data_IF_518691322785
#
_entry.id   IF_518691322785
#
_cell.length_a   1.000
_cell.length_b   1.000
_cell.length_c   1.000
_cell.angle_alpha   90.00
_cell.angle_beta   90.00
_cell.angle_gamma   90.00
#
_symmetry.space_group_name_H-M   'P 1'
#
loop_
_entity.id
_entity.type
_entity.pdbx_description
1 polymer ?
#
# COMPACT_ATOMS: atom_id res chain seq x y z
N UNK A 1 11.52 -12.84 9.33
CA UNK A 1 11.71 -11.89 8.28
C UNK A 1 11.56 -10.52 8.23
N UNK A 2 12.58 -9.82 7.36
CA UNK A 2 11.91 -8.20 8.16
C UNK A 2 10.61 -7.54 7.60
N UNK A 3 10.00 -8.26 7.18
CA UNK A 3 9.04 -7.78 6.60
C UNK A 3 7.15 -8.19 7.95
N UNK A 4 8.14 -8.73 9.06
CA UNK A 4 7.24 -9.32 9.93
C UNK A 4 6.94 -8.27 11.05
N UNK A 5 7.25 -7.45 11.33
CA UNK A 5 6.86 -6.10 12.13
C UNK A 5 5.48 -5.18 11.36
N UNK A 6 5.47 -5.08 9.89
CA UNK A 6 4.64 -5.00 9.13
C UNK A 6 3.19 -5.38 8.76
N UNK A 7 2.93 -6.58 9.43
CA UNK A 7 2.14 -7.40 8.85
C UNK A 7 0.67 -6.87 9.27
N UNK A 8 0.23 -5.86 10.29
CA UNK A 8 -0.49 -5.71 10.64
C UNK A 8 -1.17 -4.42 9.25
N UNK A 9 0.72 -3.60 8.68
CA UNK A 9 0.37 -2.65 7.86
C UNK A 9 0.24 -3.09 6.82
N UNK A 10 0.28 -4.41 6.38
CA UNK A 10 -0.04 -5.07 4.99
C UNK A 10 -1.40 -5.29 4.89
N UNK A 11 -1.82 -5.87 6.22
CA UNK A 11 -3.30 -6.30 6.25
C UNK A 11 -4.38 -4.88 5.95
N UNK A 12 -3.95 -3.54 6.58
CA UNK A 12 -4.57 -2.45 6.48
C UNK A 12 -5.09 -2.18 4.82
N UNK A 13 -3.65 -2.39 4.24
CA UNK A 13 -3.79 -1.70 2.97
C UNK A 13 -3.61 -2.87 1.97
N UNK A 14 -3.97 -4.34 2.27
CA UNK A 14 -4.26 -5.41 1.47
C UNK A 14 -3.05 -5.56 0.61
N UNK A 15 -1.83 -5.75 1.19
CA UNK A 15 -0.24 -6.00 0.60
C UNK A 15 -0.76 -7.64 0.86
N UNK A 16 -0.26 -8.20 -0.35
CA UNK A 16 -0.08 -9.66 -0.39
C UNK A 16 0.97 -10.46 -0.59
N UNK A 17 1.42 -11.31 -0.14
CA UNK A 17 2.20 -11.94 -0.62
C UNK A 17 2.24 -12.29 -2.48
N UNK A 18 3.52 -12.23 -3.09
CA UNK A 18 3.97 -12.67 -4.45
C UNK A 18 3.50 -13.54 -4.61
N UNK A 19 3.28 -14.67 -4.35
CA UNK A 19 3.01 -15.83 -4.96
C UNK A 19 1.02 -15.73 -4.81
N UNK A 20 0.74 -15.54 -3.65
CA UNK A 20 -0.52 -15.24 -4.04
C UNK A 20 -1.12 -13.88 -4.81
N UNK A 21 -0.35 -13.02 -4.92
CA UNK A 21 -0.73 -12.18 -6.33
C UNK A 21 -0.24 -13.14 -7.77
N UNK A 22 0.71 -13.51 -7.82
CA UNK A 22 1.06 -14.19 -9.08
C UNK A 22 -0.79 -15.27 -9.59
N UNK A 23 -1.19 -15.98 -8.33
CA UNK A 23 -2.44 -16.77 -8.65
C UNK A 23 -3.48 -16.06 -8.59
N UNK A 24 -3.86 -14.97 -8.14
CA UNK A 24 -5.08 -13.96 -8.40
C UNK A 24 -5.45 -14.19 -9.64
N UNK A 25 -6.70 -13.96 -10.08
CA UNK A 25 -6.98 -13.64 -11.35
C UNK A 25 -7.15 -11.78 -11.51
N UNK A 26 -7.28 -10.84 -10.40
CA UNK A 26 -6.83 -9.90 -10.26
C UNK A 26 -5.84 -8.98 -11.13
N UNK A 27 -5.70 -8.43 -12.16
CA UNK A 27 -4.76 -7.68 -12.90
C UNK A 27 -3.82 -7.12 -11.68
N UNK A 28 -3.88 -6.18 -10.60
CA UNK A 28 -3.15 -5.16 -9.90
C UNK A 28 -3.57 -5.62 -8.93
N UNK A 29 -2.01 -5.29 -8.16
CA UNK A 29 -1.77 -5.70 -6.27
C UNK A 29 -0.45 -5.23 -5.69
N UNK A 30 -0.26 -5.17 -4.78
CA UNK A 30 0.55 -4.62 -3.69
C UNK A 30 0.91 -5.83 -3.07
N UNK A 31 2.59 -5.97 -3.29
CA UNK A 31 3.05 -6.82 -2.91
C UNK A 31 4.59 -6.35 -1.94
N UNK A 32 4.48 -6.19 -1.18
CA UNK A 32 5.88 -6.40 -0.12
C UNK A 32 7.22 -7.37 -0.50
N UNK A 33 8.21 -6.76 -0.19
CA UNK A 33 9.47 -7.97 -0.64
C UNK A 33 10.91 -6.91 -0.16
N UNK A 34 11.69 -7.80 0.13
CA UNK A 34 12.92 -7.52 0.93
C UNK A 34 14.17 -7.39 -0.20
N UNK A 35 14.73 -6.97 -0.65
CA UNK A 35 15.77 -6.88 -1.77
C UNK A 35 17.06 -7.93 -1.08
N UNK A 36 16.98 -8.51 -1.79
CA UNK A 36 18.26 -9.52 -1.75
C UNK A 36 19.65 -9.31 -2.83
N UNK A 37 19.40 -9.29 -4.19
CA UNK A 37 20.20 -8.80 -5.52
C UNK A 37 19.55 -8.13 -6.34
N UNK A 38 20.65 -7.45 -6.70
CA UNK A 38 20.35 -6.29 -7.86
C UNK A 38 20.98 -6.34 -9.06
N UNK A 39 20.93 -6.63 -9.77
CA UNK A 39 21.71 -7.40 -11.25
C UNK A 39 21.40 -6.11 -12.17
N UNK A 40 22.03 -4.89 -12.76
CA UNK A 40 22.31 -4.25 -14.20
C UNK A 40 22.47 -5.15 -14.92
N UNK A 41 21.55 -5.01 -16.15
CA UNK A 41 22.10 -5.12 -17.57
C UNK A 41 21.33 -4.32 -18.49
N UNK A 42 21.44 -4.63 -19.82
CA UNK A 42 22.10 -3.58 -20.98
C UNK A 42 21.10 -4.86 -21.96
N UNK A 43 20.08 -4.50 -22.68
CA UNK A 43 19.49 -4.84 -23.78
C UNK A 43 20.05 -5.14 -24.81
N UNK A 44 19.75 -5.84 -26.06
CA UNK A 44 20.65 -5.69 -26.96
C UNK A 44 20.55 -3.87 -27.77
N UNK A 45 19.64 -3.74 -27.92
CA UNK A 45 19.53 -2.26 -28.31
C UNK A 45 20.54 -1.06 -26.96
N UNK A 46 20.63 -1.46 -26.00
CA UNK A 46 21.76 -0.68 -24.97
C UNK A 46 20.90 0.02 -23.92
N UNK A 47 19.97 -0.17 -23.38
CA UNK A 47 18.52 0.06 -23.23
C UNK A 47 19.14 -0.76 -21.30
N UNK A 48 18.66 0.05 -20.63
CA UNK A 48 19.60 -0.34 -19.35
C UNK A 48 17.87 -1.24 -18.23
N UNK A 49 18.13 -2.31 -17.71
CA UNK A 49 17.48 -2.97 -16.93
C UNK A 49 18.02 -3.13 -16.14
N UNK A 50 17.55 -3.50 -14.89
CA UNK A 50 17.92 -4.64 -13.95
C UNK A 50 17.29 -6.16 -13.31
N UNK A 51 17.60 -6.85 -12.82
CA UNK A 51 16.81 -7.92 -12.51
C UNK A 51 17.08 -7.87 -11.42
N UNK A 52 15.71 -7.53 -10.11
CA UNK A 52 16.06 -7.72 -8.97
C UNK A 52 15.32 -8.83 -7.95
N UNK A 53 15.85 -9.54 -7.36
CA UNK A 53 15.61 -10.93 -6.95
C UNK A 53 15.04 -9.77 -4.80
N UNK A 54 13.87 -10.49 -5.02
CA UNK A 54 13.06 -10.06 -3.48
C UNK A 54 12.90 -11.27 -3.02
N UNK A 55 12.86 -11.39 -1.61
CA UNK A 55 12.31 -12.51 -0.37
C UNK A 55 10.53 -11.39 -0.04
N UNK A 56 9.51 -12.44 0.12
CA UNK A 56 8.30 -11.94 1.18
C UNK A 56 8.40 -13.01 1.89
N UNK A 57 7.37 -13.15 2.72
CA UNK A 57 7.23 -14.15 4.20
C UNK A 57 7.22 -15.75 2.96
N UNK A 58 6.77 -16.11 2.24
CA UNK A 58 6.17 -16.77 1.39
C UNK A 58 7.37 -17.24 0.60
N UNK A 59 8.49 -16.79 0.32
CA UNK A 59 9.57 -17.38 -0.70
C UNK A 59 10.13 -16.04 -1.49
N UNK A 60 10.64 -16.45 -2.64
CA UNK A 60 11.77 -15.54 -3.24
C UNK A 60 11.18 -15.23 -4.48
N UNK A 61 11.08 -14.23 -5.03
CA UNK A 61 10.35 -14.19 -6.64
C UNK A 61 11.56 -12.79 -7.19
N UNK A 62 11.79 -12.50 -8.34
CA UNK A 62 12.25 -12.10 -9.34
C UNK A 62 11.40 -11.16 -10.31
N UNK A 63 11.99 -9.93 -10.27
CA UNK A 63 11.21 -8.89 -11.28
C UNK A 63 12.07 -8.37 -12.03
N UNK A 64 11.70 -7.96 -13.39
CA UNK A 64 12.61 -6.90 -14.20
C UNK A 64 12.09 -5.57 -14.16
N UNK A 65 13.31 -4.71 -13.69
CA UNK A 65 13.06 -3.69 -13.78
C UNK A 65 13.02 -2.33 -14.91
N UNK A 66 12.95 -2.16 -15.98
CA UNK A 66 13.04 -1.40 -17.24
C UNK A 66 13.12 0.30 -16.84
N UNK A 67 14.17 0.62 -17.71
CA UNK A 67 15.16 1.86 -17.72
C UNK A 67 14.48 2.86 -17.01
N UNK A 68 13.11 3.12 -17.54
CA UNK A 68 12.45 4.67 -17.01
C UNK A 68 12.39 4.12 -15.09
N UNK A 69 11.84 2.87 -14.41
CA UNK A 69 11.26 2.41 -13.53
C UNK A 69 12.71 2.64 -12.67
N UNK A 70 13.73 1.64 -13.22
CA UNK A 70 15.31 1.73 -12.51
C UNK A 70 15.76 3.08 -12.43
N UNK A 71 15.75 3.92 -13.32
CA UNK A 71 16.45 5.11 -13.51
C UNK A 71 15.88 6.32 -12.12
N UNK A 72 14.33 6.13 -11.74
CA UNK A 72 13.49 6.66 -11.21
C UNK A 72 13.76 6.08 -9.67
N UNK A 73 14.02 4.85 -9.83
CA UNK A 73 13.93 4.39 -8.00
C UNK A 73 14.95 3.81 -7.73
N UNK A 74 16.54 4.71 -8.27
CA UNK A 74 17.52 3.93 -8.09
C UNK A 74 18.38 4.22 -6.56
N UNK A 75 17.68 5.07 -5.69
CA UNK A 75 18.31 5.16 -4.60
C UNK A 75 17.51 4.87 -3.60
N UNK A 76 16.16 4.08 -3.86
CA UNK A 76 15.60 2.80 -3.12
C UNK A 76 15.70 1.55 -3.26
N UNK A 77 16.67 1.46 -4.44
CA UNK A 77 16.91 -0.12 -4.64
C UNK A 77 18.50 -0.40 -3.81
N UNK A 78 18.31 -0.94 -3.03
CA UNK A 78 19.57 -1.21 -2.38
C UNK A 78 19.23 -2.50 -1.78
N UNK A 79 20.10 -2.95 -2.09
CA UNK A 79 19.98 -4.95 -1.15
C UNK A 79 19.55 -4.59 0.86
N UNK A 80 19.24 -5.60 0.86
CA UNK A 80 18.44 -5.71 2.22
C UNK A 80 17.44 -4.54 2.98
N UNK A 81 17.28 -3.69 1.97
CA UNK A 81 16.05 -2.88 1.95
C UNK A 81 14.54 -3.25 1.16
N UNK A 82 13.45 -3.58 2.63
CA UNK A 82 11.96 -3.72 2.19
C UNK A 82 11.46 -2.36 1.73
N UNK A 83 11.03 -2.16 0.35
CA UNK A 83 9.89 -1.84 -0.29
C UNK A 83 8.88 -2.50 -0.62
N UNK A 84 7.31 -1.28 -1.29
CA UNK A 84 6.52 -1.95 -1.61
C UNK A 84 6.50 -1.86 -3.20
N UNK A 85 5.70 -2.48 -3.96
CA UNK A 85 5.73 -2.65 -5.59
C UNK A 85 4.02 -2.82 -5.43
N UNK A 86 4.05 -1.54 -6.32
CA UNK A 86 2.16 -1.96 -6.89
C UNK A 86 2.90 -2.78 -8.74
N UNK A 87 2.04 -3.94 -8.66
CA UNK A 87 2.29 -4.47 -9.66
C UNK A 87 1.12 -4.92 -10.62
N UNK A 88 1.87 -5.05 -11.91
CA UNK A 88 0.34 -5.58 -12.81
C UNK A 88 0.72 -6.35 -13.81
N UNK A 89 -0.43 -7.16 -13.91
CA UNK A 89 -0.19 -8.27 -14.94
C UNK A 89 -0.59 -8.14 -16.32
N UNK A 90 0.13 -8.08 -17.13
CA UNK A 90 -0.52 -8.09 -18.53
C UNK A 90 -1.94 -9.13 -18.68
N UNK A 91 -3.11 -8.58 -19.75
CA UNK A 91 -3.80 -9.07 -19.42
C UNK A 91 -3.58 -10.64 -21.06
N UNK A 92 -3.84 -11.53 -20.56
CA UNK A 92 -3.11 -12.44 -21.42
C UNK A 92 -3.88 -12.54 -22.79
N UNK A 93 -3.28 -12.46 -24.26
CA UNK A 93 -4.23 -12.86 -25.50
C UNK A 93 -3.32 -14.40 -25.94
N UNK A 94 -3.73 -15.05 -25.55
CA UNK A 94 -3.69 -16.14 -26.23
C UNK A 94 -3.45 -17.69 -24.93
N UNK A 95 -3.29 -18.79 -25.51
CA UNK A 95 -3.43 -19.93 -24.58
C UNK A 95 -2.27 -20.77 -23.97
N UNK A 96 -1.01 -19.95 -24.60
CA UNK A 96 0.80 -20.29 -23.82
C UNK A 96 1.18 -19.37 -23.48
N UNK A 97 0.58 -18.04 -23.36
CA UNK A 97 1.48 -17.07 -22.86
C UNK A 97 1.96 -16.74 -20.88
N UNK A 98 3.53 -16.39 -20.83
CA UNK A 98 3.59 -16.46 -19.14
C UNK A 98 3.13 -14.72 -19.17
N UNK A 99 2.55 -14.85 -18.06
CA UNK A 99 1.76 -13.53 -17.23
C UNK A 99 2.96 -12.93 -17.15
N UNK A 100 3.10 -11.98 -18.02
CA UNK A 100 3.83 -10.80 -17.79
C UNK A 100 3.88 -10.00 -16.50
N UNK A 101 4.74 -9.62 -15.85
CA UNK A 101 4.31 -8.82 -14.40
C UNK A 101 5.02 -7.30 -14.61
N UNK A 102 4.51 -6.25 -14.32
CA UNK A 102 5.27 -4.78 -14.87
C UNK A 102 4.86 -4.53 -13.11
N UNK A 103 6.04 -3.78 -13.36
CA UNK A 103 6.27 -2.81 -12.01
C UNK A 103 6.00 -1.49 -12.28
N UNK A 104 5.01 -0.86 -11.78
CA UNK A 104 3.66 0.42 -12.03
C UNK A 104 4.57 0.97 -11.29
N UNK A 105 4.74 1.03 -9.48
CA UNK A 105 5.13 2.31 -8.58
C UNK A 105 6.28 1.18 -7.74
N UNK A 106 7.32 2.02 -6.89
CA UNK A 106 8.38 1.17 -5.54
C UNK A 106 7.60 2.87 -4.86
N UNK A 107 7.21 1.86 -3.88
CA UNK A 107 7.59 3.22 -2.59
C UNK A 107 8.61 2.27 -1.08
N UNK A 108 8.88 2.86 -0.45
CA UNK A 108 9.70 2.90 0.70
C UNK A 108 8.54 2.63 1.96
N UNK A 109 8.50 1.66 2.97
CA UNK A 109 8.18 0.97 3.90
C UNK A 109 7.53 2.51 4.54
N UNK A 110 8.72 2.95 4.76
CA UNK A 110 8.89 4.60 5.73
C UNK A 110 7.79 5.45 4.39
N UNK A 111 8.13 5.72 3.35
CA UNK A 111 7.15 6.32 2.82
C UNK A 111 5.88 5.90 2.82
N UNK A 112 5.58 4.97 2.72
CA UNK A 112 3.83 4.40 2.67
C UNK A 112 3.13 4.57 4.18
N UNK A 113 3.95 4.05 5.11
CA UNK A 113 3.68 4.49 6.44
C UNK A 113 3.24 5.67 6.72
N UNK A 114 3.62 6.93 6.28
CA UNK A 114 3.50 8.24 6.56
C UNK A 114 3.09 9.01 5.53
N UNK A 115 2.69 8.16 4.05
CA UNK A 115 1.65 9.07 3.01
C UNK A 115 0.40 9.07 3.86
N UNK A 116 -0.43 9.83 3.81
CA UNK A 116 -1.90 10.24 3.91
C UNK A 116 -2.72 9.91 3.22
N UNK A 117 -3.32 9.20 3.78
CA UNK A 117 -4.86 9.02 2.81
C UNK A 117 -6.01 9.94 2.56
N UNK A 118 -6.53 10.04 0.84
CA UNK A 118 -6.90 10.95 0.48
C UNK A 118 -7.82 11.63 0.82
N UNK A 119 -9.20 10.00 1.68
CA UNK A 119 -10.10 10.22 1.99
C UNK A 119 -10.62 9.07 3.13
N UNK A 120 -11.38 9.64 3.85
CA UNK A 120 -11.69 8.66 5.24
C UNK A 120 -12.89 8.45 5.98
N UNK A 121 -13.80 7.43 5.84
CA UNK A 121 -15.24 7.96 6.74
C UNK A 121 -14.80 6.97 8.14
N UNK A 122 -15.24 7.81 9.27
CA UNK A 122 -15.23 6.79 10.46
C UNK A 122 -16.54 7.07 10.70
N UNK A 123 -16.89 5.53 11.37
CA UNK A 123 -18.08 4.95 11.66
C UNK A 123 -18.19 5.01 12.73
N UNK A 124 -19.11 5.94 13.81
CA UNK A 124 -19.76 6.28 15.05
C UNK A 124 -20.73 5.65 15.37
N UNK A 125 -20.81 4.65 16.41
CA UNK A 125 -21.94 4.08 17.50
C UNK A 125 -21.92 4.73 18.19
N UNK A 126 -23.38 4.48 18.72
CA UNK A 126 -24.10 5.48 20.25
C UNK A 126 -23.58 6.07 20.90
N UNK A 127 -22.04 5.09 21.37
CA UNK A 127 -21.05 5.31 22.61
C UNK A 127 -20.32 6.29 22.11
N UNK A 128 -20.15 6.70 21.07
CA UNK A 128 -18.64 7.23 20.77
C UNK A 128 -18.02 8.44 21.40
N UNK A 129 -16.88 8.33 21.99
CA UNK A 129 -16.20 9.66 23.01
C UNK A 129 -15.19 10.54 21.49
N UNK A 130 -16.31 11.27 21.66
CA UNK A 130 -15.92 12.39 20.58
C UNK A 130 -14.63 13.08 20.91
N UNK A 131 -13.81 13.07 21.77
CA UNK A 131 -12.76 13.70 22.98
C UNK A 131 -11.58 12.77 22.11
N UNK A 132 -11.97 11.42 22.23
CA UNK A 132 -11.09 10.55 21.46
C UNK A 132 -10.39 10.49 19.93
N UNK A 133 -11.36 10.94 19.19
CA UNK A 133 -11.81 11.35 18.06
C UNK A 133 -10.95 13.06 17.58
N UNK A 134 -11.45 13.66 18.24
CA UNK A 134 -10.65 15.18 18.36
C UNK A 134 -9.01 15.07 18.63
N UNK A 135 -8.62 14.03 19.74
CA UNK A 135 -6.82 14.29 19.66
C UNK A 135 -6.67 13.17 18.59
N UNK A 136 -7.29 12.12 17.99
CA UNK A 136 -6.65 11.80 16.91
C UNK A 136 -6.52 12.10 15.64
N UNK A 137 -7.37 13.17 15.15
CA UNK A 137 -7.56 13.73 14.38
C UNK A 137 -7.28 15.50 14.30
N UNK A 138 -6.71 15.75 15.83
CA UNK A 138 -6.27 17.25 15.81
C UNK A 138 -5.23 17.93 14.96
N UNK A 139 -4.48 17.18 13.94
CA UNK A 139 -3.43 18.17 13.64
C UNK A 139 -4.23 18.43 11.63
N UNK A 140 -3.93 19.51 11.36
CA UNK A 140 -4.76 19.66 9.64
C UNK A 140 -3.46 18.81 9.24
N UNK A 141 -3.95 18.80 7.42
CA UNK A 141 -3.42 17.92 6.82
C UNK A 141 -4.28 18.02 5.29
N UNK A 142 -3.97 16.86 4.53
CA UNK A 142 -4.67 16.97 3.07
C UNK A 142 -5.35 15.68 3.00
N UNK A 143 -6.29 15.14 4.11
CA UNK A 143 -7.35 13.84 4.12
C UNK A 143 -8.51 14.88 4.65
N UNK A 144 -9.36 14.35 3.46
CA UNK A 144 -10.88 14.58 4.27
C UNK A 144 -11.07 13.77 4.43
N UNK A 145 -11.88 13.85 6.01
CA UNK A 145 -12.51 13.27 6.94
C UNK A 145 -14.70 13.25 6.89
N UNK A 146 -14.90 12.26 6.90
CA UNK A 146 -16.52 12.35 6.64
C UNK A 146 -16.83 11.09 8.20
N UNK A 147 -17.93 11.73 8.68
CA UNK A 147 -18.44 11.05 10.01
C UNK A 147 -19.42 10.44 10.08
N UNK A 148 -19.59 8.83 9.89
CA UNK A 148 -21.59 8.22 9.76
C UNK A 148 -21.87 7.96 11.01
N UNK A 149 -22.44 8.64 11.37
CA UNK A 149 -23.11 8.88 12.87
C UNK A 149 -24.36 7.76 12.45
N UNK A 150 -24.98 6.59 12.81
CA UNK A 150 -25.29 5.52 12.69
C UNK A 150 -25.89 5.03 14.23
N UNK A 151 -27.21 6.07 14.28
CA UNK A 151 -27.66 5.48 15.84
C UNK A 151 -29.16 4.94 14.79
N UNK A 152 -29.81 3.95 16.13
CA UNK A 152 -31.21 3.43 15.77
C UNK A 152 -32.41 3.91 15.06
N UNK A 153 -32.18 5.34 15.54
CA UNK A 153 -33.95 6.02 14.58
C UNK A 153 -33.01 7.23 13.25
N UNK A 154 -31.86 7.17 13.13
CA UNK A 154 -31.23 8.49 12.17
C UNK A 154 -30.19 7.92 12.13
N UNK A 155 -29.56 7.83 10.16
CA UNK A 155 -27.92 8.57 9.67
C UNK A 155 -27.91 9.29 9.34
N UNK A 156 -26.74 9.99 9.63
CA UNK A 156 -26.19 11.26 9.19
C UNK A 156 -24.70 10.89 9.25
N UNK A 157 -24.46 12.04 8.06
CA UNK A 157 -23.09 11.88 7.32
C UNK A 157 -22.63 13.31 7.26
N UNK A 158 -21.91 13.27 7.84
CA UNK A 158 -21.14 14.63 8.13
C UNK A 158 -19.47 14.64 7.32
N UNK A 159 -19.26 15.87 6.85
CA UNK A 159 -18.08 16.09 6.87
C UNK A 159 -17.67 16.82 7.28
N UNK A 160 -15.84 17.11 7.82
CA UNK A 160 -15.42 18.26 8.27
C UNK A 160 -14.87 19.19 7.41
N UNK A 161 -15.61 20.34 8.04
CA UNK A 161 -15.11 21.36 7.15
C UNK A 161 -13.68 21.94 6.59
N UNK A 162 -12.80 21.23 7.87
CA UNK A 162 -11.07 21.31 7.56
C UNK A 162 -10.36 20.34 7.37
N UNK A 163 -9.67 19.62 6.45
CA UNK A 163 -8.90 18.34 5.69
C UNK A 163 -7.95 18.36 7.42
N UNK A 164 -7.88 16.59 7.75
CA UNK A 164 -7.20 16.33 8.40
C UNK A 164 -6.10 15.86 7.96
N UNK A 165 -5.12 15.52 9.39
CA UNK A 165 -3.45 14.36 8.95
C UNK A 165 -4.21 13.57 9.47
N UNK A 166 -3.85 12.33 8.47
CA UNK A 166 -4.15 10.78 8.23
C UNK A 166 -4.01 10.05 7.78
N UNK A 167 -3.05 9.01 8.18
CA UNK A 167 -1.92 8.41 7.78
C UNK A 167 -2.41 6.84 8.34
N UNK A 168 -1.58 5.78 8.17
CA UNK A 168 -1.48 4.58 8.83
C UNK A 168 -1.78 4.58 10.31
N UNK A 169 -0.89 5.24 10.91
CA UNK A 169 -0.57 5.33 12.47
C UNK A 169 -2.21 5.85 12.87
N UNK A 170 -2.84 7.01 12.81
CA UNK A 170 -4.28 7.49 12.95
C UNK A 170 -5.29 6.04 12.67
N UNK A 171 -4.93 5.56 11.46
CA UNK A 171 -5.68 4.52 10.97
C UNK A 171 -5.46 3.19 12.24
N UNK A 172 -4.65 3.05 12.40
CA UNK A 172 -4.13 2.12 13.93
C UNK A 172 -4.65 2.67 14.98
N UNK A 173 -4.63 3.39 15.69
CA UNK A 173 -5.04 4.15 16.48
C UNK A 173 -6.52 4.14 16.92
N UNK A 174 -7.49 4.56 15.77
CA UNK A 174 -8.60 4.48 15.68
C UNK A 174 -9.37 2.92 15.51
N UNK A 175 -8.46 2.10 14.85
CA UNK A 175 -8.96 0.76 15.21
C UNK A 175 -8.93 0.09 16.26
N UNK A 176 -7.77 0.40 17.08
CA UNK A 176 -7.43 -0.05 18.40
C UNK A 176 -8.59 0.20 19.24
N UNK A 177 -9.53 1.54 18.70
CA UNK A 177 -10.06 1.67 20.01
C UNK A 177 -11.78 1.18 19.19
N UNK A 178 -11.65 0.29 18.10
CA UNK A 178 -12.74 -0.32 17.90
C UNK A 178 -13.70 0.43 16.89
N UNK A 179 -12.92 1.74 16.40
CA UNK A 179 -14.01 2.50 15.76
C UNK A 179 -13.71 1.91 14.38
N UNK A 180 -14.63 1.60 13.28
CA UNK A 180 -14.81 1.14 11.97
C UNK A 180 -14.67 2.28 11.14
N UNK A 181 -13.30 2.10 10.25
CA UNK A 181 -12.48 3.07 9.34
C UNK A 181 -12.85 2.63 8.08
N UNK A 182 -12.86 3.43 7.30
CA UNK A 182 -13.02 3.25 5.54
C UNK A 182 -12.21 3.79 5.04
N UNK A 183 -11.48 3.60 4.21
CA UNK A 183 -11.02 4.13 2.95
C UNK A 183 -10.91 4.44 1.91
N UNK A 184 -11.12 5.52 1.11
CA UNK A 184 -11.24 5.71 -0.40
C UNK A 184 -10.40 6.60 -0.96
N UNK A 185 -10.12 6.41 -2.16
CA UNK A 185 -9.48 6.93 -3.07
C UNK A 185 -10.54 8.07 -3.76
#
# INVERSE_FOLDING_TARGET
HPLNEYEDIFKQLNIISYNEFYQNENGDGLVAGTIMSIQEKKSAKGTPYAIVKFSDKKGEFELFLFSEMLVSNREKLKESESIVLTLQKDRITGENSRKRINVRKISSLETLINEPFSNVTIELKENFKINEIKEILASNGSTKINLLINDKKQKAHYTLQNNRKFNIKHLKALKAKEYVVKISD
#
